data_IF_300047814979
#
_entry.id   IF_300047814979
#
_cell.length_a   1.000
_cell.length_b   1.000
_cell.length_c   1.000
_cell.angle_alpha   90.00
_cell.angle_beta   90.00
_cell.angle_gamma   90.00
#
_symmetry.space_group_name_H-M   'P 1'
#
loop_
_entity.id
_entity.type
_entity.pdbx_description
1 polymer ?
#
# COMPACT_ATOMS: atom_id res chain seq x y z
N UNK A 1 -20.79 4.09 -4.20
CA UNK A 1 -21.91 3.81 -4.79
C UNK A 1 -22.21 2.29 -3.63
N UNK A 2 -22.83 2.40 -2.76
CA UNK A 2 -22.98 1.42 -1.31
C UNK A 2 -23.14 -0.29 -1.97
N UNK A 3 -22.28 -1.23 -0.83
CA UNK A 3 -22.08 -2.18 -1.74
C UNK A 3 -23.64 -3.04 -1.31
N UNK A 4 -24.17 -4.28 -1.96
CA UNK A 4 -25.59 -4.79 -1.35
C UNK A 4 -24.94 -6.47 -1.28
N UNK A 5 -25.72 -6.56 0.36
CA UNK A 5 -25.87 -8.43 0.31
C UNK A 5 -26.54 -9.04 -0.05
N UNK A 6 -25.89 -10.53 -0.96
CA UNK A 6 -26.88 -11.32 -2.02
C UNK A 6 -27.27 -12.91 -1.53
N UNK A 7 -28.29 -13.23 -1.90
CA UNK A 7 -28.41 -14.77 -1.34
C UNK A 7 -27.45 -15.37 -2.33
N UNK A 8 -26.69 -17.01 -1.66
CA UNK A 8 -26.46 -17.64 -2.28
C UNK A 8 -25.00 -17.23 -2.97
N UNK A 9 -24.03 -16.83 -2.36
CA UNK A 9 -23.20 -15.87 -2.99
C UNK A 9 -21.89 -17.36 -3.16
N UNK A 10 -20.76 -17.02 -4.53
CA UNK A 10 -20.17 -18.14 -5.40
C UNK A 10 -19.09 -18.86 -3.89
N UNK A 11 -18.53 -17.89 -3.07
CA UNK A 11 -17.37 -17.55 -2.09
C UNK A 11 -18.17 -18.71 -0.84
N UNK A 12 -19.63 -19.24 -0.94
CA UNK A 12 -20.07 -20.15 0.17
C UNK A 12 -20.35 -21.39 -0.57
N UNK A 13 -20.10 -21.96 -1.64
CA UNK A 13 -20.16 -23.23 -2.38
C UNK A 13 -19.83 -24.34 -1.23
N UNK A 14 -18.89 -24.34 -0.85
CA UNK A 14 -18.64 -24.90 -0.06
C UNK A 14 -18.40 -24.38 1.83
N UNK A 15 -18.97 -24.70 2.24
CA UNK A 15 -18.54 -24.07 3.85
C UNK A 15 -18.10 -25.21 5.00
N UNK A 16 -17.32 -24.87 5.67
CA UNK A 16 -16.61 -25.70 7.22
C UNK A 16 -16.69 -24.85 8.04
N UNK A 17 -17.50 -24.90 9.04
CA UNK A 17 -17.44 -24.36 10.41
C UNK A 17 -16.75 -25.31 11.33
N UNK A 18 -15.42 -26.56 10.87
CA UNK A 18 -14.38 -26.75 11.67
C UNK A 18 -13.11 -26.53 10.88
N UNK A 19 -12.73 -25.04 11.05
CA UNK A 19 -11.57 -24.59 10.10
C UNK A 19 -10.67 -25.26 10.47
N UNK A 20 -9.94 -25.35 9.48
CA UNK A 20 -8.32 -26.01 9.22
C UNK A 20 -7.78 -25.22 8.22
N UNK A 21 -7.08 -24.45 8.35
CA UNK A 21 -6.37 -23.12 7.63
C UNK A 21 -5.18 -24.07 6.59
N UNK A 22 -4.87 -25.53 6.82
CA UNK A 22 -3.95 -26.21 6.15
C UNK A 22 -4.73 -26.66 5.12
N UNK A 23 -5.87 -26.65 5.05
CA UNK A 23 -6.26 -27.01 3.62
C UNK A 23 -6.48 -25.80 2.79
N UNK A 24 -6.02 -24.83 2.83
CA UNK A 24 -5.98 -23.39 1.89
C UNK A 24 -4.51 -23.32 1.75
N UNK A 25 -3.59 -23.58 0.22
CA UNK A 25 -2.37 -23.53 0.23
C UNK A 25 -2.05 -21.43 0.19
N UNK A 26 -0.85 -21.52 1.39
CA UNK A 26 -0.39 -20.87 2.04
C UNK A 26 1.26 -20.96 1.75
N UNK A 27 1.71 -20.27 1.10
CA UNK A 27 2.97 -20.56 1.08
C UNK A 27 4.22 -19.62 1.83
N UNK A 28 5.02 -20.69 2.37
CA UNK A 28 6.63 -19.63 3.31
C UNK A 28 7.44 -19.09 2.03
N UNK A 29 7.11 -17.83 1.85
CA UNK A 29 7.62 -16.96 0.87
C UNK A 29 9.05 -16.88 0.40
N UNK A 30 10.01 -16.25 1.97
CA UNK A 30 11.32 -15.99 1.73
C UNK A 30 12.00 -17.28 2.76
N UNK A 31 12.87 -17.55 2.42
CA UNK A 31 13.73 -18.51 3.33
C UNK A 31 13.90 -18.17 4.39
N UNK A 32 13.36 -17.02 5.18
CA UNK A 32 13.60 -16.85 6.56
C UNK A 32 11.80 -16.43 7.03
N UNK A 33 10.95 -16.60 6.20
CA UNK A 33 9.43 -16.62 6.95
C UNK A 33 9.65 -17.32 8.20
N UNK A 34 9.00 -16.86 9.25
CA UNK A 34 8.48 -17.33 10.63
C UNK A 34 7.52 -18.60 10.05
N UNK A 35 6.93 -18.92 9.13
CA UNK A 35 5.66 -19.50 8.86
C UNK A 35 4.99 -19.70 7.36
N UNK A 36 4.00 -20.05 7.04
CA UNK A 36 3.33 -19.76 5.69
C UNK A 36 2.43 -18.64 6.10
N UNK A 37 2.28 -17.84 4.98
CA UNK A 37 1.41 -16.51 4.99
C UNK A 37 0.92 -16.71 3.80
N UNK A 38 -0.64 -16.00 4.51
CA UNK A 38 -1.28 -15.08 3.34
C UNK A 38 -1.02 -13.62 3.40
N UNK A 39 -0.31 -13.57 2.21
CA UNK A 39 0.13 -12.51 1.87
C UNK A 39 -0.63 -11.35 1.39
N UNK A 40 -2.01 -11.89 0.84
CA UNK A 40 -3.00 -10.84 0.16
C UNK A 40 -4.20 -10.98 0.96
N UNK A 41 -4.51 -10.60 1.81
CA UNK A 41 -6.41 -11.14 1.79
C UNK A 41 -6.95 -9.40 2.34
N UNK A 42 -7.66 -8.83 1.74
CA UNK A 42 -8.86 -8.04 2.26
C UNK A 42 -9.81 -8.37 3.39
N UNK A 43 -8.91 -7.65 4.98
CA UNK A 43 -9.45 -8.03 5.79
C UNK A 43 -10.88 -6.60 5.69
N UNK A 44 -12.24 -7.17 6.27
CA UNK A 44 -13.61 -6.51 6.51
C UNK A 44 -13.56 -6.68 8.25
N UNK A 45 -13.50 -5.08 9.00
CA UNK A 45 -14.10 -5.09 10.10
C UNK A 45 -15.02 -4.13 10.13
N UNK A 46 -16.18 -4.24 10.91
CA UNK A 46 -17.21 -3.04 11.17
C UNK A 46 -16.21 -2.41 12.50
N UNK A 47 -16.76 -1.08 12.61
CA UNK A 47 -16.31 0.26 13.48
C UNK A 47 -17.65 -0.56 14.90
N UNK A 48 -16.96 -0.32 15.99
CA UNK A 48 -17.42 -1.79 17.03
C UNK A 48 -18.38 -0.09 17.86
N UNK A 49 -18.76 0.89 17.54
CA UNK A 49 -19.57 1.61 17.53
C UNK A 49 -20.31 2.08 16.76
N UNK A 50 -20.01 2.43 15.49
CA UNK A 50 -20.75 3.12 14.09
C UNK A 50 -21.38 2.22 13.57
N UNK A 51 -20.60 0.50 13.08
CA UNK A 51 -20.83 -0.02 12.29
C UNK A 51 -20.36 0.17 10.98
N UNK A 52 -19.98 0.98 10.79
CA UNK A 52 -19.15 1.54 9.36
C UNK A 52 -18.00 0.23 9.63
N UNK A 53 -17.73 0.13 7.72
CA UNK A 53 -16.75 -1.23 7.29
C UNK A 53 -15.41 -0.14 7.65
N UNK A 54 -14.39 -1.02 7.34
CA UNK A 54 -13.13 -0.95 7.22
C UNK A 54 -12.86 -2.16 6.25
N UNK A 55 -12.39 -1.35 5.41
CA UNK A 55 -11.47 -2.51 4.20
C UNK A 55 -9.78 -2.26 4.40
N UNK A 56 -9.22 -3.14 4.31
CA UNK A 56 -7.96 -3.12 4.15
C UNK A 56 -7.17 -4.20 4.16
N UNK A 57 -5.64 -4.31 3.91
CA UNK A 57 -5.20 -5.90 3.08
C UNK A 57 -3.79 -5.96 4.33
N UNK A 58 -3.64 -7.25 4.70
CA UNK A 58 -2.88 -7.63 6.00
C UNK A 58 -2.07 -8.98 5.11
N UNK A 59 -1.07 -9.15 5.96
CA UNK A 59 -0.07 -10.18 6.45
C UNK A 59 -0.86 -10.98 6.97
N UNK A 60 -0.83 -12.26 7.45
CA UNK A 60 -1.55 -12.96 7.88
C UNK A 60 -1.07 -14.22 8.50
N UNK A 61 -0.17 -14.74 9.24
CA UNK A 61 1.08 -15.92 9.78
C UNK A 61 0.17 -16.98 9.82
N UNK A 62 0.11 -18.48 9.16
CA UNK A 62 -0.72 -19.56 10.11
C UNK A 62 0.01 -20.09 11.02
N UNK A 63 -0.15 -19.99 12.46
CA UNK A 63 0.11 -20.36 13.36
C UNK A 63 -0.58 -21.87 14.00
N UNK A 64 -1.90 -22.06 13.74
CA UNK A 64 -2.34 -23.30 13.85
C UNK A 64 -3.45 -23.51 12.97
N UNK A 65 -4.19 -24.82 12.86
CA UNK A 65 -5.50 -24.62 11.72
C UNK A 65 -6.41 -23.77 12.42
N UNK A 66 -6.50 -23.35 13.13
CA UNK A 66 -7.88 -21.90 13.33
C UNK A 66 -7.22 -21.18 14.27
N UNK A 67 -5.66 -20.86 13.82
CA UNK A 67 -5.11 -19.10 14.89
C UNK A 67 -3.83 -19.01 13.50
N UNK A 68 -3.79 -17.19 13.59
CA UNK A 68 -3.20 -16.32 12.39
C UNK A 68 -3.00 -15.52 13.37
N UNK A 69 -1.49 -15.58 13.60
CA UNK A 69 -0.64 -13.96 13.54
C UNK A 69 -1.20 -12.98 12.61
N UNK A 70 -1.17 -11.50 12.93
CA UNK A 70 -1.78 -10.49 12.30
C UNK A 70 -0.72 -9.07 13.00
N UNK A 71 -0.31 -8.11 11.85
CA UNK A 71 0.54 -6.61 12.11
C UNK A 71 -0.77 -5.91 12.05
N UNK A 72 -1.05 -4.85 12.72
CA UNK A 72 -1.72 -4.03 13.03
C UNK A 72 -1.08 -2.87 13.03
N UNK A 73 -0.69 -2.21 12.09
CA UNK A 73 0.01 -0.58 11.97
C UNK A 73 -0.83 0.27 12.48
N UNK A 74 -0.01 0.97 13.40
CA UNK A 74 -0.08 2.58 14.28
C UNK A 74 -1.22 3.53 13.22
N UNK A 75 -1.82 3.94 13.34
CA UNK A 75 -2.75 5.20 12.73
C UNK A 75 -3.48 4.77 11.75
N UNK A 76 -3.56 3.23 11.52
CA UNK A 76 -4.98 2.48 10.44
C UNK A 76 -5.60 2.15 11.39
N UNK A 77 -7.02 2.18 10.72
CA UNK A 77 -8.57 2.09 10.63
C UNK A 77 -9.11 0.63 11.41
N UNK A 78 -8.39 -0.18 11.30
CA UNK A 78 -8.42 -1.53 11.58
C UNK A 78 -7.87 -1.66 13.07
N UNK A 79 -6.50 -0.99 13.18
CA UNK A 79 -6.08 -0.86 14.40
C UNK A 79 -6.64 0.03 15.78
N UNK A 80 -7.51 0.98 14.69
CA UNK A 80 -8.13 1.78 15.77
C UNK A 80 -9.69 1.12 16.25
N UNK A 81 -10.22 0.52 15.18
CA UNK A 81 -11.50 -0.31 16.07
C UNK A 81 -10.92 -1.24 17.00
N UNK A 82 -10.05 -2.31 16.92
CA UNK A 82 -9.17 -3.15 17.55
C UNK A 82 -9.32 -2.55 19.02
N UNK A 83 -8.67 -1.39 19.06
CA UNK A 83 -7.92 -0.78 20.31
C UNK A 83 -9.23 -0.33 20.77
N UNK A 84 -10.28 -0.18 20.51
CA UNK A 84 -11.85 0.47 21.38
C UNK A 84 -12.14 -0.71 21.51
N UNK A 85 -12.40 -2.07 20.55
CA UNK A 85 -12.41 -3.47 21.01
C UNK A 85 -11.88 -3.93 22.46
N UNK A 86 -10.58 -4.20 22.41
CA UNK A 86 -9.98 -4.42 23.23
C UNK A 86 -10.38 -3.83 24.39
N UNK A 87 -10.29 -2.27 24.91
CA UNK A 87 -10.86 -1.29 25.61
C UNK A 87 -12.16 -2.21 26.37
N UNK A 88 -12.82 -2.56 25.61
CA UNK A 88 -14.17 -3.19 26.58
C UNK A 88 -13.96 -4.90 26.90
N UNK A 89 -12.71 -5.07 26.42
CA UNK A 89 -12.77 -6.66 26.67
C UNK A 89 -13.12 -7.37 25.68
N UNK A 90 -13.66 -6.89 24.89
CA UNK A 90 -14.56 -7.63 23.60
C UNK A 90 -13.61 -8.24 21.88
N UNK A 91 -13.46 -9.41 21.25
CA UNK A 91 -13.24 -9.61 20.54
C UNK A 91 -13.74 -8.84 19.25
N UNK A 92 -12.75 -8.36 18.72
CA UNK A 92 -13.10 -7.70 17.02
C UNK A 92 -13.58 -8.15 16.21
N UNK A 93 -14.90 -8.97 15.61
CA UNK A 93 -14.67 -9.96 14.43
C UNK A 93 -14.48 -9.07 13.04
N UNK A 94 -14.31 -9.94 12.19
CA UNK A 94 -13.47 -9.29 10.71
C UNK A 94 -14.07 -10.87 10.13
N UNK A 95 -13.92 -10.99 8.28
CA UNK A 95 -13.69 -11.53 7.80
C UNK A 95 -12.30 -11.17 6.74
N UNK A 96 -11.70 -12.36 6.36
CA UNK A 96 -10.52 -12.34 5.74
C UNK A 96 -11.01 -13.02 4.17
N UNK A 97 -10.89 -12.16 3.11
CA UNK A 97 -10.95 -12.31 1.91
C UNK A 97 -9.90 -12.39 1.04
N UNK A 98 -10.15 -13.37 -0.03
CA UNK A 98 -8.91 -13.82 -0.61
C UNK A 98 -9.36 -14.09 -1.72
N UNK A 99 -8.80 -13.80 -2.96
CA UNK A 99 -9.19 -13.71 -4.63
C UNK A 99 -9.86 -12.86 -4.94
N UNK A 100 -10.16 -11.76 -4.54
CA UNK A 100 -10.96 -10.93 -4.80
C UNK A 100 -11.02 -9.86 -6.25
N UNK A 101 -11.87 -8.54 -6.48
CA UNK A 101 -11.93 -8.23 -7.56
C UNK A 101 -10.72 -6.89 -7.46
N UNK A 102 -9.66 -6.88 -8.33
CA UNK A 102 -8.63 -6.18 -8.26
C UNK A 102 -9.66 -4.45 -7.23
N UNK A 103 -10.78 -4.21 -8.44
CA UNK A 103 -11.10 -2.91 -8.12
C UNK A 103 -11.61 -3.07 -6.28
N UNK A 104 -11.42 -4.39 -5.33
CA UNK A 104 -11.93 -3.98 -4.19
C UNK A 104 -10.16 -3.97 -3.56
N UNK A 105 -8.83 -4.45 -4.07
CA UNK A 105 -7.88 -4.90 -3.54
C UNK A 105 -7.69 -3.25 -3.95
N UNK A 106 -8.08 -2.47 -4.66
CA UNK A 106 -7.43 -0.87 -5.08
C UNK A 106 -8.04 -0.25 -3.89
N UNK A 107 -9.50 -0.34 -3.63
CA UNK A 107 -10.07 0.19 -2.51
C UNK A 107 -9.35 0.00 -1.40
N UNK A 108 -9.19 -1.44 -0.86
CA UNK A 108 -8.30 -1.62 0.30
C UNK A 108 -7.10 -1.33 0.34
N UNK A 109 -6.02 -1.08 -0.14
CA UNK A 109 -5.00 -0.27 -0.32
C UNK A 109 -5.30 1.43 0.07
N UNK A 110 -6.40 2.07 -0.31
CA UNK A 110 -6.71 3.38 -0.09
C UNK A 110 -6.93 3.75 0.89
N UNK A 111 -5.56 4.48 1.70
CA UNK A 111 -5.63 4.85 3.19
C UNK A 111 -6.38 6.39 2.95
N UNK A 112 -6.84 7.12 2.13
CA UNK A 112 -7.56 8.42 2.35
C UNK A 112 -8.81 8.47 2.28
N UNK A 113 -9.61 7.40 2.57
CA UNK A 113 -11.01 7.52 2.96
C UNK A 113 -11.04 7.63 4.05
N UNK A 114 -11.89 8.25 4.95
CA UNK A 114 -12.31 9.11 6.38
C UNK A 114 -12.57 7.47 6.95
N UNK A 115 -12.55 7.50 8.22
CA UNK A 115 -12.81 6.59 8.57
C UNK A 115 -14.74 6.22 9.46
N UNK A 116 -15.09 7.60 9.05
CA UNK A 116 -16.47 7.38 8.59
C UNK A 116 -17.10 7.13 8.14
N UNK A 117 -16.55 6.49 6.53
CA UNK A 117 -16.98 6.19 4.93
C UNK A 117 -16.59 4.53 4.96
N UNK A 118 -17.62 3.77 3.91
CA UNK A 118 -17.46 2.28 3.95
C UNK A 118 -16.32 2.28 2.41
N UNK A 119 -15.09 2.29 2.32
CA UNK A 119 -13.73 1.91 1.21
C UNK A 119 -14.72 1.05 -0.21
N UNK A 120 -15.92 0.30 0.40
CA UNK A 120 -16.37 -0.80 -0.82
C UNK A 120 -17.00 0.02 -1.79
N UNK A 121 -17.61 1.26 -1.50
CA UNK A 121 -18.11 2.64 -1.86
C UNK A 121 -17.16 2.47 -3.08
N UNK A 122 -16.09 2.79 -2.76
CA UNK A 122 -14.77 3.00 -3.71
C UNK A 122 -14.66 2.10 -4.94
N UNK A 123 -14.37 0.86 -4.01
CA UNK A 123 -14.15 -0.16 -5.49
C UNK A 123 -15.92 -0.51 -6.24
N UNK A 124 -16.85 0.24 -5.82
CA UNK A 124 -18.01 0.07 -6.79
C UNK A 124 -18.34 1.17 -7.75
N UNK A 125 -17.57 2.37 -7.06
CA UNK A 125 -17.23 3.41 -8.85
C UNK A 125 -16.36 3.15 -9.85
N UNK A 126 -15.23 2.85 -8.86
CA UNK A 126 -14.65 1.90 -9.97
C UNK A 126 -14.74 0.79 -11.29
N UNK A 127 -15.94 -0.03 -10.69
CA UNK A 127 -16.35 -0.78 -11.45
C UNK A 127 -17.59 -0.18 -12.06
N UNK A 128 -17.66 0.97 -12.82
CA UNK A 128 -18.88 1.53 -13.26
C UNK A 128 -19.58 2.08 -12.71
N UNK A 129 -19.74 2.14 -11.56
CA UNK A 129 -21.05 2.29 -10.56
C UNK A 129 -21.82 0.93 -10.38
N UNK A 130 -21.65 -0.21 -10.53
CA UNK A 130 -21.54 -1.76 -9.98
C UNK A 130 -21.59 -1.88 -8.48
N UNK A 131 -22.55 -1.79 -7.38
CA UNK A 131 -22.14 -2.49 -6.26
C UNK A 131 -21.54 -3.85 -5.68
N UNK A 132 -20.75 -3.26 -5.14
CA UNK A 132 -19.65 -4.57 -4.35
C UNK A 132 -20.85 -5.58 -3.78
N UNK A 133 -20.92 -6.79 -4.57
CA UNK A 133 -21.44 -8.00 -3.80
C UNK A 133 -20.92 -8.73 -2.61
N UNK A 134 -21.97 -8.73 -1.42
CA UNK A 134 -21.35 -9.30 0.16
C UNK A 134 -22.43 -10.20 0.04
N UNK A 135 -21.62 -11.16 1.02
CA UNK A 135 -21.98 -12.13 1.51
C UNK A 135 -22.29 -12.29 2.94
N UNK A 136 -23.29 -12.97 3.35
CA UNK A 136 -23.76 -12.59 5.18
C UNK A 136 -23.10 -14.12 5.53
N UNK A 137 -21.99 -13.89 6.53
CA UNK A 137 -21.47 -14.72 7.50
C UNK A 137 -21.93 -15.80 8.11
N UNK A 138 -21.01 -16.82 8.43
CA UNK A 138 -22.06 -18.08 9.60
C UNK A 138 -22.02 -17.92 10.94
N UNK A 139 -20.97 -17.02 10.83
CA UNK A 139 -20.29 -17.53 12.51
C UNK A 139 -20.40 -15.66 13.00
N UNK A 140 -19.81 -14.96 11.76
CA UNK A 140 -19.53 -13.54 12.44
C UNK A 140 -20.58 -12.38 11.94
N UNK A 141 -20.88 -11.07 12.47
CA UNK A 141 -21.53 -10.11 12.26
C UNK A 141 -20.68 -9.33 11.09
N UNK A 142 -20.04 -9.27 10.29
CA UNK A 142 -19.21 -8.69 9.60
C UNK A 142 -19.52 -9.56 8.25
N UNK A 143 -19.86 -9.07 6.78
CA UNK A 143 -19.84 -9.65 5.54
C UNK A 143 -18.83 -10.02 5.18
N UNK A 144 -19.00 -11.17 4.47
CA UNK A 144 -17.47 -11.49 3.03
C UNK A 144 -17.93 -11.02 2.23
N UNK A 145 -16.98 -10.83 0.97
CA UNK A 145 -16.87 -10.58 -0.53
C UNK A 145 -17.63 -11.96 -0.97
N UNK A 146 -18.97 -11.64 -1.81
CA UNK A 146 -19.69 -12.43 -2.06
C UNK A 146 -18.78 -13.18 -3.44
N UNK A 147 -17.80 -12.81 -3.92
CA UNK A 147 -17.05 -12.87 -5.31
C UNK A 147 -15.94 -13.68 -4.74
N UNK A 148 -15.55 -13.56 -3.66
CA UNK A 148 -14.26 -14.11 -3.41
C UNK A 148 -13.64 -15.55 -3.40
N UNK A 149 -12.81 -15.79 -3.96
CA UNK A 149 -12.41 -17.44 -3.71
C UNK A 149 -12.60 -18.14 -2.25
N UNK A 150 -11.95 -16.98 -1.15
CA UNK A 150 -12.49 -18.07 -0.29
C UNK A 150 -12.59 -16.96 0.82
N UNK A 151 -13.66 -17.05 1.98
CA UNK A 151 -13.40 -16.18 3.01
C UNK A 151 -13.21 -16.51 4.28
N UNK A 152 -12.51 -16.09 4.91
CA UNK A 152 -12.31 -16.78 6.24
C UNK A 152 -12.96 -15.94 7.17
N UNK A 153 -13.51 -16.49 8.18
CA UNK A 153 -14.57 -15.89 9.59
C UNK A 153 -13.96 -16.20 10.64
N UNK A 154 -13.70 -14.95 11.31
CA UNK A 154 -12.85 -14.65 12.55
C UNK A 154 -12.59 -13.55 13.24
N UNK A 155 -12.12 -13.49 14.48
CA UNK A 155 -12.04 -12.62 15.51
C UNK A 155 -10.70 -12.37 16.09
N UNK A 156 -10.20 -11.00 16.25
CA UNK A 156 -9.32 -10.38 16.83
C UNK A 156 -9.26 -10.69 18.10
N UNK A 157 -8.63 -11.85 18.77
CA UNK A 157 -8.76 -11.63 20.43
C UNK A 157 -8.33 -10.68 21.24
N UNK A 158 -8.60 -10.15 22.04
CA UNK A 158 -8.28 -9.06 23.34
C UNK A 158 -7.08 -9.21 24.31
N UNK A 159 -6.20 -8.46 24.53
CA UNK A 159 -5.36 -8.95 25.06
C UNK A 159 -4.30 -10.22 24.56
N UNK A 160 -4.88 -10.94 23.93
CA UNK A 160 -3.64 -11.82 23.41
C UNK A 160 -2.16 -11.68 22.04
N UNK A 161 -1.57 -11.53 22.48
CA UNK A 161 -0.49 -11.46 21.42
C UNK A 161 0.43 -12.80 21.57
N UNK A 162 0.97 -12.95 20.52
CA UNK A 162 1.79 -14.00 19.99
C UNK A 162 3.18 -13.63 19.21
N UNK A 163 4.69 -14.17 19.10
CA UNK A 163 5.39 -14.02 18.14
C UNK A 163 5.20 -14.16 16.89
N UNK A 164 5.07 -13.57 16.35
CA UNK A 164 5.16 -13.44 14.64
C UNK A 164 6.39 -13.17 13.70
N UNK A 165 6.29 -13.31 12.49
CA UNK A 165 7.63 -13.26 12.05
C UNK A 165 8.78 -13.91 12.23
N UNK A 166 10.04 -14.08 11.76
CA UNK A 166 10.00 -12.98 11.03
C UNK A 166 9.26 -12.96 9.62
N UNK A 167 9.71 -11.61 9.05
CA UNK A 167 8.21 -12.03 7.45
C UNK A 167 9.78 -10.56 6.50
N UNK A 168 9.60 -11.33 4.84
CA UNK A 168 10.46 -10.65 4.22
C UNK A 168 9.72 -9.09 3.27
N UNK A 169 10.29 -7.99 3.99
CA UNK A 169 8.98 -6.76 3.93
C UNK A 169 9.61 -6.30 2.67
N UNK A 170 8.56 -5.36 2.08
CA UNK A 170 8.69 -4.64 0.87
C UNK A 170 9.78 -3.91 0.59
N UNK A 171 11.07 -3.42 2.18
CA UNK A 171 12.47 -2.78 1.53
C UNK A 171 13.36 -3.77 1.14
N UNK A 172 12.94 -5.22 0.81
CA UNK A 172 13.32 -6.25 0.88
C UNK A 172 14.57 -6.72 1.41
N UNK A 173 14.30 -6.56 2.66
CA UNK A 173 14.79 -6.97 4.22
C UNK A 173 13.91 -7.58 4.67
N UNK A 174 14.36 -8.69 5.96
CA UNK A 174 13.37 -9.18 6.78
C UNK A 174 13.15 -8.43 7.69
N UNK A 175 11.48 -8.25 7.99
CA UNK A 175 11.01 -7.74 9.86
C UNK A 175 11.96 -8.50 10.72
N UNK A 176 12.03 -7.88 11.64
CA UNK A 176 12.39 -8.78 13.06
C UNK A 176 10.99 -9.47 13.61
N UNK A 177 10.91 -10.71 14.18
CA UNK A 177 9.71 -11.04 15.23
C UNK A 177 9.73 -10.35 16.10
N UNK A 178 8.12 -10.23 16.17
CA UNK A 178 7.69 -9.92 17.51
C UNK A 178 6.15 -10.16 17.97
N UNK A 179 5.78 -9.52 19.28
CA UNK A 179 4.88 -10.24 19.27
C UNK A 179 3.48 -9.56 18.73
N UNK A 180 2.51 -10.06 18.21
CA UNK A 180 1.48 -9.51 17.36
C UNK A 180 0.09 -10.30 17.67
N UNK A 181 -1.14 -9.62 17.24
CA UNK A 181 -2.25 -10.27 17.16
C UNK A 181 -2.40 -11.42 16.76
N UNK A 182 -3.23 -12.23 18.23
CA UNK A 182 -4.01 -13.34 17.78
C UNK A 182 -5.40 -13.25 16.78
N UNK A 183 -5.37 -14.15 15.99
CA UNK A 183 -6.90 -13.65 15.15
C UNK A 183 -7.55 -15.68 15.50
N UNK A 184 -8.43 -15.52 16.18
CA UNK A 184 -9.23 -17.06 16.07
C UNK A 184 -9.89 -17.12 14.86
N UNK A 185 -10.00 -18.16 13.81
CA UNK A 185 -10.95 -18.52 12.71
C UNK A 185 -12.16 -19.43 13.46
N UNK A 186 -13.43 -19.08 13.21
CA UNK A 186 -14.23 -19.29 13.44
C UNK A 186 -14.77 -20.57 12.10
N UNK A 187 -14.91 -20.14 10.73
CA UNK A 187 -15.28 -20.89 9.97
C UNK A 187 -14.36 -20.53 8.65
N UNK A 188 -14.21 -21.32 7.56
CA UNK A 188 -14.12 -21.04 6.32
C UNK A 188 -14.89 -21.44 5.28
N UNK A 189 -15.54 -20.43 4.26
CA UNK A 189 -16.57 -20.87 3.19
C UNK A 189 -15.13 -20.14 1.69
N UNK A 190 -15.49 -21.21 0.83
CA UNK A 190 -15.03 -21.15 -0.53
C UNK A 190 -15.65 -21.54 -1.49
N UNK A 191 -15.23 -20.90 -2.88
CA UNK A 191 -15.58 -21.62 -4.24
C UNK A 191 -14.88 -23.34 -3.91
N UNK A 192 -15.70 -24.17 -4.85
CA UNK A 192 -15.15 -25.68 -5.19
C UNK A 192 -13.86 -25.43 -5.39
N UNK A 193 -13.25 -24.75 -6.07
CA UNK A 193 -11.74 -24.69 -7.25
C UNK A 193 -11.54 -23.47 -6.66
N UNK A 194 -10.64 -22.92 -5.94
CA UNK A 194 -10.44 -21.65 -5.30
C UNK A 194 -9.21 -21.18 -5.64
N UNK A 195 -9.19 -20.09 -6.40
CA UNK A 195 -7.63 -19.30 -6.47
C UNK A 195 -7.24 -18.85 -5.64
N UNK A 196 -6.04 -19.06 -4.88
CA UNK A 196 -5.37 -18.53 -4.06
C UNK A 196 -4.48 -17.18 -4.38
N UNK A 197 -4.71 -15.84 -4.11
CA UNK A 197 -4.00 -14.60 -4.38
C UNK A 197 -3.43 -14.40 -3.34
N UNK A 198 -1.61 -14.82 -3.76
CA UNK A 198 -0.47 -14.62 -3.04
C UNK A 198 0.30 -13.19 -3.37
N UNK A 199 0.79 -12.74 -2.81
CA UNK A 199 1.52 -11.11 -3.08
C UNK A 199 3.00 -11.60 -3.17
N UNK A 200 3.72 -11.33 -3.74
CA UNK A 200 5.06 -10.99 -3.75
C UNK A 200 5.38 -9.83 -3.05
N UNK A 201 6.38 -9.69 -1.73
CA UNK A 201 7.13 -8.54 -1.65
C UNK A 201 7.89 -7.86 -2.89
N UNK A 202 7.91 -6.80 -3.45
CA UNK A 202 8.38 -5.93 -4.23
C UNK A 202 6.99 -5.06 -5.11
N UNK A 203 7.44 -5.14 -6.60
CA UNK A 203 6.99 -4.88 -7.35
C UNK A 203 5.01 -4.55 -7.26
N UNK A 204 4.54 -5.77 -6.91
CA UNK A 204 2.91 -5.37 -6.69
C UNK A 204 2.91 -5.07 -6.01
N UNK A 205 3.56 -5.01 -4.24
CA UNK A 205 3.59 -3.39 -3.04
C UNK A 205 3.60 -2.62 -3.38
N UNK A 206 4.71 -2.19 -4.58
CA UNK A 206 5.44 -0.45 -5.04
C UNK A 206 4.57 0.01 -5.86
N UNK A 207 4.24 -0.97 -6.56
CA UNK A 207 2.34 -0.41 -7.93
C UNK A 207 1.72 0.04 -6.49
N UNK A 208 1.22 -0.93 -5.42
CA UNK A 208 0.28 -0.52 -4.81
C UNK A 208 0.08 0.85 -3.83
N UNK A 209 1.19 1.00 -3.46
CA UNK A 209 1.39 2.44 -2.90
C UNK A 209 1.76 3.35 -3.74
N UNK A 210 2.34 3.34 -5.05
CA UNK A 210 2.24 4.23 -5.78
C UNK A 210 0.80 4.91 -6.10
N UNK A 211 0.13 3.53 -6.58
CA UNK A 211 -1.21 4.04 -6.80
C UNK A 211 -2.15 4.66 -5.98
N UNK A 212 -2.07 4.43 -4.62
CA UNK A 212 -2.88 4.53 -3.41
C UNK A 212 -2.36 6.39 -2.95
N UNK A 213 -0.75 6.37 -3.21
CA UNK A 213 -0.22 7.60 -2.61
C UNK A 213 0.59 8.46 -3.65
N UNK A 214 1.00 8.27 -4.92
CA UNK A 214 0.79 9.58 -5.76
C UNK A 214 0.14 10.28 -6.23
N UNK A 215 -1.14 10.24 -6.24
CA UNK A 215 -2.21 11.32 -6.43
C UNK A 215 -2.26 12.22 -5.54
N UNK A 216 -2.03 11.61 -4.57
CA UNK A 216 -2.41 12.58 -2.67
C UNK A 216 -1.39 13.49 -2.60
N UNK A 217 0.30 13.13 -2.61
CA UNK A 217 0.97 13.53 -2.84
C UNK A 217 0.95 14.48 -3.99
N UNK A 218 0.66 14.31 -5.36
CA UNK A 218 0.54 15.42 -6.27
C UNK A 218 -0.58 16.74 -6.06
N UNK A 219 -1.54 16.23 -5.68
CA UNK A 219 -2.71 16.80 -5.12
C UNK A 219 -2.50 18.14 -3.89
N UNK A 220 -1.49 17.10 -2.69
CA UNK A 220 -0.87 18.12 -1.76
C UNK A 220 -0.20 19.29 -2.27
N UNK A 221 1.11 18.90 -2.78
CA UNK A 221 2.21 19.28 -3.49
C UNK A 221 1.88 20.55 -4.78
N UNK A 222 0.62 20.42 -5.10
CA UNK A 222 -0.11 21.24 -6.05
C UNK A 222 -0.93 22.66 -6.08
N UNK A 223 -1.59 22.36 -4.48
CA UNK A 223 -1.94 23.57 -3.93
C UNK A 223 -1.34 24.52 -3.36
N UNK A 224 0.33 24.14 -3.14
CA UNK A 224 1.24 24.81 -2.38
C UNK A 224 2.47 25.42 -3.51
N UNK A 225 2.71 24.24 -4.37
CA UNK A 225 3.55 24.86 -5.25
C UNK A 225 3.20 24.56 -7.24
N UNK A 226 2.80 26.23 -7.65
CA UNK A 226 2.45 25.63 -9.12
C UNK A 226 3.51 25.14 -9.77
N UNK A 227 3.35 24.38 -10.79
CA UNK A 227 4.36 23.96 -12.12
C UNK A 227 4.69 22.75 -11.75
N UNK A 228 4.24 21.50 -10.60
CA UNK A 228 3.81 20.27 -10.77
C UNK A 228 3.20 19.28 -11.51
N UNK A 229 4.13 18.53 -12.55
CA UNK A 229 3.42 17.85 -13.59
C UNK A 229 3.36 15.93 -13.41
N UNK A 230 4.00 15.69 -12.57
CA UNK A 230 4.06 14.50 -12.38
C UNK A 230 4.77 14.24 -10.39
N UNK A 231 4.16 12.87 -10.64
CA UNK A 231 4.98 12.58 -9.31
C UNK A 231 4.80 10.57 -9.66
N UNK A 232 6.23 10.49 -9.15
CA UNK A 232 6.39 8.56 -9.33
C UNK A 232 7.07 8.05 -7.67
N UNK A 233 7.08 7.18 -6.94
CA UNK A 233 7.39 6.64 -5.80
C UNK A 233 8.21 5.23 -6.66
N UNK A 234 9.83 5.92 -6.57
CA UNK A 234 10.63 4.86 -7.03
C UNK A 234 10.58 3.43 -6.83
N UNK A 235 10.54 2.42 -7.94
CA UNK A 235 10.75 1.27 -7.60
C UNK A 235 12.35 0.81 -6.85
N UNK A 236 13.54 1.50 -7.67
CA UNK A 236 14.51 1.54 -6.79
C UNK A 236 14.73 1.92 -5.26
N UNK A 237 13.53 2.74 -4.84
CA UNK A 237 13.53 3.19 -3.58
C UNK A 237 12.71 2.05 -2.87
N UNK A 238 11.92 1.35 -3.15
CA UNK A 238 11.25 0.38 -2.43
C UNK A 238 9.54 0.79 -3.19
N UNK A 239 9.75 1.69 -3.86
CA UNK A 239 8.11 1.94 -4.14
C UNK A 239 7.08 2.92 -2.84
N UNK A 240 8.48 3.24 -2.30
CA UNK A 240 7.93 3.54 -0.63
C UNK A 240 8.91 4.90 0.28
N UNK A 241 9.83 4.74 0.19
CA UNK A 241 11.36 5.74 1.07
C UNK A 241 11.42 6.49 -0.11
N UNK A 242 11.34 6.81 -1.61
CA UNK A 242 12.22 7.61 -1.88
C UNK A 242 10.61 7.99 -2.96
N UNK A 243 10.73 9.41 -3.79
CA UNK A 243 10.09 9.86 -4.62
C UNK A 243 11.13 10.82 -5.49
N UNK A 244 10.62 10.62 -7.24
CA UNK A 244 10.97 11.50 -7.88
C UNK A 244 9.65 12.80 -8.17
N UNK A 245 9.94 13.85 -8.77
CA UNK A 245 8.34 14.63 -9.14
C UNK A 245 9.41 15.78 -9.92
N UNK A 246 8.18 15.50 -11.12
CA UNK A 246 8.46 16.48 -11.96
C UNK A 246 7.78 17.56 -11.97
N UNK A 247 8.66 18.89 -12.09
CA UNK A 247 8.58 20.43 -11.42
C UNK A 247 8.90 21.28 -12.98
N UNK A 248 8.24 22.04 -13.56
CA UNK A 248 9.00 23.18 -14.02
C UNK A 248 9.07 24.24 -13.26
N UNK A 249 9.65 24.86 -12.77
CA UNK A 249 9.79 26.27 -11.50
C UNK A 249 10.38 27.38 -12.71
N UNK A 250 9.52 28.43 -12.66
CA UNK A 250 9.95 29.80 -13.02
C UNK A 250 10.56 30.63 -12.24
N UNK A 251 11.21 30.37 -11.08
CA UNK A 251 11.49 30.83 -10.04
C UNK A 251 12.65 30.14 -9.16
N UNK A 252 13.44 30.64 -8.77
CA UNK A 252 14.78 30.03 -7.23
C UNK A 252 13.72 29.57 -6.32
N UNK A 253 13.68 28.07 -5.83
CA UNK A 253 13.22 27.82 -4.65
C UNK A 253 12.04 26.92 -4.76
N UNK A 254 11.41 27.44 -5.84
CA UNK A 254 10.24 26.62 -5.65
C UNK A 254 10.13 25.16 -5.81
N UNK A 255 11.19 24.26 -7.04
CA UNK A 255 11.55 23.21 -6.54
C UNK A 255 11.97 22.86 -5.03
N UNK A 256 12.81 23.45 -4.65
CA UNK A 256 13.21 23.20 -2.94
C UNK A 256 11.56 23.19 -2.41
N UNK A 257 10.49 24.03 -2.72
CA UNK A 257 9.26 24.30 -1.84
C UNK A 257 8.70 23.19 -1.96
N UNK A 258 8.49 22.28 -3.29
CA UNK A 258 8.15 21.22 -3.71
C UNK A 258 8.57 19.65 -2.76
N UNK A 259 9.66 19.85 -2.94
CA UNK A 259 10.43 18.69 -2.16
C UNK A 259 9.94 18.65 -0.55
N UNK A 260 10.11 19.69 -0.12
CA UNK A 260 9.66 20.37 1.14
C UNK A 260 8.06 19.47 1.73
N UNK A 261 6.90 20.05 0.41
CA UNK A 261 5.54 19.88 0.29
C UNK A 261 5.93 17.82 0.56
N UNK A 262 6.36 17.73 -0.69
CA UNK A 262 6.34 16.58 -0.92
C UNK A 262 6.66 15.65 0.55
N UNK A 263 7.45 15.90 1.28
CA UNK A 263 8.19 15.29 2.67
C UNK A 263 6.98 15.09 3.35
N UNK A 264 5.88 16.57 3.29
CA UNK A 264 4.75 16.31 4.55
C UNK A 264 3.61 15.69 3.41
N UNK A 265 3.33 15.69 2.71
CA UNK A 265 2.54 15.06 2.69
C UNK A 265 2.35 13.21 2.27
N UNK A 266 3.95 12.99 2.36
CA UNK A 266 4.17 11.33 2.38
C UNK A 266 5.72 10.99 3.53
N UNK A 267 4.87 11.05 4.53
CA UNK A 267 5.97 11.41 6.01
C UNK A 267 6.94 10.20 5.51
N UNK A 268 6.51 9.06 4.95
CA UNK A 268 7.37 7.78 5.12
C UNK A 268 9.19 8.09 4.14
N UNK A 269 8.57 9.03 3.35
CA UNK A 269 9.68 9.54 2.45
C UNK A 269 11.19 9.71 3.48
N UNK A 270 12.45 9.25 3.03
CA UNK A 270 13.55 9.90 3.32
C UNK A 270 14.11 10.48 1.94
N UNK A 271 14.01 10.39 0.73
CA UNK A 271 14.55 11.13 -0.30
C UNK A 271 13.67 11.17 -1.36
N UNK A 272 14.04 12.26 -1.90
CA UNK A 272 12.74 13.58 -2.94
C UNK A 272 13.70 14.03 -4.08
N UNK A 273 13.63 13.71 -5.16
CA UNK A 273 14.27 14.45 -6.52
C UNK A 273 13.67 15.07 -7.20
N UNK A 274 13.87 16.15 -7.34
CA UNK A 274 12.50 17.29 -8.51
C UNK A 274 13.61 17.29 -9.50
N UNK A 275 12.77 16.72 -10.74
CA UNK A 275 13.63 17.73 -12.24
C UNK A 275 12.52 18.40 -12.60
N UNK A 276 12.84 18.35 -14.08
CA UNK A 276 11.97 19.20 -15.44
C UNK A 276 11.32 18.19 -16.01
N UNK A 277 10.02 18.48 -16.37
CA UNK A 277 8.79 17.57 -17.51
C UNK A 277 9.90 16.89 -18.38
N UNK A 278 11.39 17.50 -18.79
CA UNK A 278 11.91 16.35 -19.69
C UNK A 278 12.58 15.38 -19.48
N UNK A 279 12.93 15.11 -18.36
CA UNK A 279 13.30 13.92 -17.49
C UNK A 279 12.36 13.10 -17.08
N UNK A 280 12.92 11.79 -17.70
CA UNK A 280 11.79 10.36 -17.21
C UNK A 280 11.69 9.95 -16.32
N UNK A 281 10.80 10.16 -14.91
CA UNK A 281 10.98 9.74 -13.54
C UNK A 281 10.87 8.46 -13.87
N UNK A 282 10.12 7.45 -14.71
CA UNK A 282 9.92 5.74 -14.78
C UNK A 282 11.06 5.61 -15.18
N UNK A 283 12.26 5.91 -15.74
CA UNK A 283 13.57 5.62 -15.90
C UNK A 283 14.56 6.41 -14.86
N UNK A 284 14.83 5.25 -13.98
CA UNK A 284 16.05 5.79 -13.19
C UNK A 284 17.18 6.14 -13.75
N UNK A 285 17.81 5.81 -15.11
CA UNK A 285 19.05 6.09 -15.14
C UNK A 285 18.95 8.04 -15.88
N UNK A 286 17.79 8.04 -16.97
CA UNK A 286 17.16 9.68 -17.04
C UNK A 286 17.12 10.53 -16.05
N UNK A 287 17.16 9.97 -14.62
CA UNK A 287 16.88 10.78 -12.89
C UNK A 287 18.47 10.71 -12.56
N UNK A 288 18.88 9.59 -13.06
CA UNK A 288 20.44 9.77 -11.88
C UNK A 288 21.14 10.58 -13.09
N UNK A 289 20.78 10.54 -14.25
CA UNK A 289 21.77 11.51 -15.73
C UNK A 289 21.00 12.99 -14.90
N UNK A 290 20.26 13.19 -14.79
CA UNK A 290 19.52 14.51 -14.14
C UNK A 290 20.72 15.09 -12.93
N UNK A 291 20.49 13.90 -11.62
CA UNK A 291 21.55 14.70 -10.49
C UNK A 291 22.72 14.63 -10.69
N UNK A 292 23.47 13.82 -11.91
CA UNK A 292 24.59 14.05 -12.19
C UNK A 292 25.29 15.39 -13.02
N UNK A 293 24.02 15.69 -14.11
CA UNK A 293 24.36 17.16 -14.88
C UNK A 293 23.81 17.77 -14.45
N UNK A 294 22.90 18.43 -13.55
CA UNK A 294 21.38 19.41 -13.48
C UNK A 294 21.74 19.97 -11.62
N UNK A 295 22.53 18.67 -11.25
CA UNK A 295 22.62 19.33 -9.76
C UNK A 295 24.01 19.45 -8.96
N UNK A 296 24.20 20.68 -8.53
CA UNK A 296 25.13 21.18 -8.03
C UNK A 296 25.06 20.80 -6.17
N UNK A 297 26.02 19.77 -5.80
CA UNK A 297 26.00 19.29 -4.44
C UNK A 297 25.93 20.16 -3.22
N UNK A 298 26.45 20.82 -3.09
CA UNK A 298 26.96 21.71 -2.46
C UNK A 298 25.33 22.81 -1.97
N UNK A 299 25.16 23.00 -3.41
CA UNK A 299 23.81 24.48 -3.46
C UNK A 299 22.42 23.44 -3.66
N UNK A 300 22.18 22.26 -4.10
CA UNK A 300 20.75 21.91 -5.01
C UNK A 300 20.61 20.67 -3.90
N UNK A 301 21.41 20.10 -2.98
CA UNK A 301 21.15 19.24 -2.37
C UNK A 301 20.59 19.80 -0.65
N UNK A 302 19.85 18.84 0.20
CA UNK A 302 19.80 19.80 1.51
C UNK A 302 19.00 18.33 2.32
N UNK A 303 19.61 18.73 3.91
CA UNK A 303 19.09 17.50 4.61
C UNK A 303 18.18 18.28 5.57
N UNK A 304 17.02 17.61 5.98
CA UNK A 304 15.92 17.58 6.94
C UNK A 304 16.16 17.06 8.38
N UNK A 305 17.18 16.90 8.93
CA UNK A 305 17.65 15.89 10.06
C UNK A 305 16.54 16.32 11.14
N UNK A 306 16.23 14.52 11.63
CA UNK A 306 15.43 14.60 12.80
C UNK A 306 14.05 14.55 12.46
N UNK A 307 13.60 13.35 11.38
CA UNK A 307 12.11 13.66 10.87
C UNK A 307 11.74 12.28 10.78
N UNK A 308 10.41 12.63 11.08
CA UNK A 308 9.71 11.12 11.21
C UNK A 308 9.72 10.58 9.60
N UNK A 309 10.22 9.26 9.87
CA UNK A 309 10.43 8.43 8.67
C UNK A 309 9.66 7.11 8.75
N UNK A 310 9.78 5.71 8.26
CA UNK A 310 8.98 4.70 8.50
C UNK A 310 9.96 3.72 9.40
N UNK A 311 9.52 2.65 10.38
CA UNK A 311 9.98 2.11 11.05
C UNK A 311 10.40 0.77 10.47
N UNK A 312 10.19 0.69 9.38
CA UNK A 312 10.71 -0.72 8.54
C UNK A 312 11.20 -0.24 7.99
N UNK A 313 12.23 0.82 7.46
CA UNK A 313 12.98 1.37 7.06
C UNK A 313 13.96 1.12 8.21
N UNK A 314 15.30 -0.20 7.30
CA UNK A 314 16.22 -0.18 8.30
C UNK A 314 17.58 0.91 8.79
N UNK A 315 17.57 1.78 8.25
CA UNK A 315 18.27 3.15 8.17
C UNK A 315 17.57 3.90 9.31
N UNK A 316 16.42 3.58 9.83
CA UNK A 316 15.88 4.60 10.68
C UNK A 316 15.88 4.37 11.91
N UNK A 317 16.06 5.31 12.83
CA UNK A 317 16.22 4.73 14.46
C UNK A 317 14.86 4.99 14.54
N UNK A 318 13.77 3.47 14.54
CA UNK A 318 12.17 3.68 15.10
C UNK A 318 11.12 4.53 13.99
N UNK A 319 12.04 4.69 13.30
CA UNK A 319 10.78 5.62 12.37
C UNK A 319 11.64 6.94 12.02
N UNK A 320 12.49 7.11 12.66
CA UNK A 320 13.62 8.87 12.92
C UNK A 320 14.69 8.69 11.97
N UNK A 321 15.00 9.68 11.46
CA UNK A 321 15.92 9.80 10.62
C UNK A 321 15.87 11.26 9.64
N UNK A 322 17.07 11.14 8.86
CA UNK A 322 17.44 11.99 7.86
C UNK A 322 16.38 12.43 6.68
N UNK A 323 16.07 13.36 5.96
CA UNK A 323 15.68 13.17 4.89
C UNK A 323 16.21 14.01 4.08
N UNK A 324 16.57 13.41 2.80
CA UNK A 324 17.46 14.21 1.52
C UNK A 324 16.67 14.49 0.19
N UNK A 325 16.87 15.76 0.03
CA UNK A 325 16.19 16.85 -0.80
C UNK A 325 17.01 17.17 -1.82
N UNK A 326 17.03 16.84 -3.30
CA UNK A 326 17.90 16.98 -4.69
C UNK A 326 17.13 17.38 -5.57
N UNK A 327 17.01 18.95 -5.59
CA UNK A 327 17.15 19.61 -6.57
C UNK A 327 17.63 19.68 -8.23
N UNK A 328 17.33 19.17 -9.09
CA UNK A 328 17.91 18.65 -10.14
C UNK A 328 17.30 19.33 -11.65
N UNK A 329 16.50 20.60 -10.96
CA UNK A 329 15.71 21.05 -11.74
C UNK A 329 16.66 22.20 -12.59
N UNK A 330 16.40 22.89 -13.80
CA UNK A 330 16.46 24.24 -14.42
C UNK A 330 15.43 24.61 -14.37
N UNK A 331 15.68 26.52 -14.40
CA UNK A 331 14.92 27.49 -14.73
C UNK A 331 13.82 27.37 -15.59
N UNK A 332 12.84 27.45 -16.06
CA UNK A 332 12.19 27.19 -17.08
C UNK A 332 11.77 29.01 -17.12
N UNK A 333 12.16 30.10 -19.02
CA UNK A 333 12.28 28.88 -19.67
C UNK A 333 14.27 28.93 -19.52
N UNK A 334 14.06 27.45 -20.02
CA UNK A 334 15.60 26.73 -19.71
C UNK A 334 16.80 26.96 -20.45
N UNK A 335 18.21 27.57 -20.15
CA UNK A 335 18.99 28.05 -21.05
C UNK A 335 19.59 26.45 -22.17
N UNK A 336 19.75 26.86 -23.24
CA UNK A 336 20.24 25.90 -24.47
C UNK A 336 21.09 24.72 -23.68
N UNK A 337 22.13 25.25 -23.03
CA UNK A 337 23.10 24.25 -22.30
C UNK A 337 22.64 23.04 -22.08
N UNK A 338 21.45 23.05 -21.22
CA UNK A 338 20.40 22.13 -21.07
C UNK A 338 19.38 21.43 -21.43
N UNK A 339 19.23 21.99 -22.81
CA UNK A 339 18.57 21.08 -24.13
C UNK A 339 19.39 20.03 -24.90
N UNK A 340 18.16 18.67 -24.30
CA UNK A 340 18.49 17.19 -24.35
C UNK A 340 18.63 17.44 -25.88
N UNK A 341 20.03 16.18 -26.42
CA UNK A 341 20.36 15.99 -27.75
C UNK A 341 18.99 14.98 -28.30
N UNK A 342 18.12 15.59 -29.47
CA UNK A 342 17.55 15.10 -29.81
C UNK A 342 17.79 14.39 -31.05
N UNK A 343 17.18 12.77 -31.58
CA UNK A 343 17.60 12.60 -32.88
C UNK A 343 16.44 12.64 -33.68
N UNK A 344 16.61 12.40 -35.36
CA UNK A 344 16.01 12.78 -35.75
C UNK A 344 14.80 11.48 -36.03
N UNK A 345 13.90 11.31 -36.44
CA UNK A 345 13.07 10.68 -36.19
C UNK A 345 13.19 10.19 -37.22
N UNK A 346 13.42 8.32 -37.30
CA UNK A 346 13.34 7.67 -38.54
C UNK A 346 12.36 6.25 -38.77
N UNK A 347 11.83 6.80 -39.90
CA UNK A 347 10.55 5.24 -40.08
C UNK A 347 11.56 4.33 -40.18
N UNK A 348 11.01 3.29 -39.33
CA UNK A 348 12.31 1.85 -39.23
C UNK A 348 11.69 0.76 -40.95
N UNK A 349 10.63 1.51 -41.19
CA UNK A 349 9.87 0.68 -42.47
C UNK A 349 10.54 1.14 -43.62
N UNK A 350 11.37 2.37 -43.79
CA UNK A 350 12.24 2.72 -44.62
C UNK A 350 14.03 2.37 -44.85
N UNK A 351 14.26 1.36 -44.21
CA UNK A 351 15.03 0.57 -44.21
C UNK A 351 15.11 -0.93 -44.21
N UNK A 352 15.74 -1.35 -45.50
CA UNK A 352 15.70 -2.72 -45.21
C UNK A 352 16.56 -4.01 -44.75
N UNK A 353 16.55 -4.44 -44.25
CA UNK A 353 16.68 -5.32 -42.91
C UNK A 353 16.99 -6.49 -43.29
#
# INVERSE_FOLDING_TARGET
>A
IEPIVVENPPCQEVISLEPNLYEIPAPTLALKDGGPYFSNCVVIAKDPDTGVRNTSIHRLQIKAKDRLGLLLDMGRHLRDYYERAEKKGEPLEITINNGVDPAIYVSAIYAGTPITMDELGVASELRNKEPIKLSKSKTVNVEGIAEAQVVIEAEILPEVREPEGPFGEVSGYYAQEDDRWVVRVKAITRRKDPLIHTLLPGKEVWNSVGLCSEPGIFNTVSKQVGGLKNVHLNHGTCGFYGAFIQIDPTRKGMAKNAILSTFAAFPPLNMVVAVNSDVDIFDTEDVMRAIATRCIPEKDIFMVTGSACHELNPSTDNGYGTKLGFDCTVLIPASNKFEKVAFREVDLNEYDF
#
